data_IF_719640405572
#
_entry.id   IF_719640405572
#
_cell.length_a   1.000
_cell.length_b   1.000
_cell.length_c   1.000
_cell.angle_alpha   90.00
_cell.angle_beta   90.00
_cell.angle_gamma   90.00
#
_symmetry.space_group_name_H-M   'P 1'
#
loop_
_entity.id
_entity.type
_entity.pdbx_description
1 polymer ?
#
# COMPACT_ATOMS: atom_id res chain seq x y z
N UNK A 1 -2.83 19.85 8.48
CA UNK A 1 -3.39 18.19 8.81
C UNK A 1 -2.80 16.98 8.14
N UNK A 2 -2.43 16.07 8.76
CA UNK A 2 -1.58 14.87 7.91
C UNK A 2 -2.64 14.01 7.96
N UNK A 3 -3.38 13.26 6.75
CA UNK A 3 -3.93 12.28 6.28
C UNK A 3 -3.31 11.04 7.20
N UNK A 4 -3.88 9.93 7.68
CA UNK A 4 -4.03 9.02 8.60
C UNK A 4 -3.25 7.84 7.09
N UNK A 5 -2.19 7.36 7.08
CA UNK A 5 -2.04 6.21 6.20
C UNK A 5 -2.93 5.03 6.14
N UNK A 6 -2.50 4.22 4.89
CA UNK A 6 -3.44 3.42 4.73
C UNK A 6 -2.42 2.20 4.88
N UNK A 7 -2.81 0.73 5.40
CA UNK A 7 -1.72 -0.32 5.36
C UNK A 7 -2.57 -1.06 4.48
N UNK A 8 -1.75 -2.40 4.12
CA UNK A 8 -2.00 -2.91 2.78
C UNK A 8 -3.56 -4.14 3.06
N UNK A 9 -3.73 -3.93 4.27
CA UNK A 9 -4.81 -4.80 4.40
C UNK A 9 -6.32 -3.74 3.99
N UNK A 10 -6.00 -2.62 4.44
CA UNK A 10 -6.87 -1.56 4.43
C UNK A 10 -6.66 -1.35 2.47
N UNK A 11 -5.81 -1.04 2.17
CA UNK A 11 -5.72 -1.05 0.26
C UNK A 11 -6.32 -2.53 -0.20
N UNK A 12 -6.01 -3.32 0.30
CA UNK A 12 -6.55 -5.07 0.08
C UNK A 12 -8.51 -5.13 0.17
N UNK A 13 -8.98 -4.33 1.08
CA UNK A 13 -10.31 -4.19 1.42
C UNK A 13 -10.44 -3.49 0.67
N UNK A 14 -10.33 -2.14 0.15
CA UNK A 14 -10.84 -0.61 -0.50
C UNK A 14 -10.48 -1.46 -2.13
N UNK A 15 -9.84 -2.34 -2.54
CA UNK A 15 -9.76 -2.81 -3.76
C UNK A 15 -10.56 -3.97 -3.91
N UNK A 16 -11.13 -4.94 -2.88
CA UNK A 16 -11.33 -6.22 -3.15
C UNK A 16 -10.42 -7.19 -3.95
N UNK A 17 -9.31 -7.10 -3.29
CA UNK A 17 -8.52 -7.87 -4.12
C UNK A 17 -7.78 -9.04 -2.76
N UNK A 18 -6.53 -9.39 -3.38
CA UNK A 18 -5.79 -10.24 -2.24
C UNK A 18 -4.66 -9.37 -1.71
N UNK A 19 -4.68 -10.09 -0.37
CA UNK A 19 -2.97 -9.05 0.20
C UNK A 19 -1.68 -9.27 -0.32
N UNK A 20 -1.72 -10.42 -1.19
CA UNK A 20 0.13 -10.39 -1.67
C UNK A 20 -0.62 -9.70 -3.02
N UNK A 21 -1.29 -9.78 -3.81
CA UNK A 21 -1.98 -8.82 -4.72
C UNK A 21 -1.14 -7.25 -4.71
N UNK A 22 -1.78 -6.60 -3.62
CA UNK A 22 -1.42 -5.57 -2.96
C UNK A 22 -0.15 -5.46 -3.00
N UNK A 23 0.62 -5.96 -2.00
CA UNK A 23 1.83 -6.17 -1.98
C UNK A 23 2.85 -5.79 -3.00
N UNK A 24 2.51 -6.45 -4.40
CA UNK A 24 2.92 -6.92 -5.85
C UNK A 24 3.16 -5.79 -6.26
N UNK A 25 1.84 -5.30 -6.24
CA UNK A 25 1.57 -4.08 -7.09
C UNK A 25 2.20 -2.37 -6.13
N UNK A 26 2.66 -3.04 -4.92
CA UNK A 26 3.47 -2.00 -4.40
C UNK A 26 4.81 -1.95 -4.70
N UNK A 27 5.45 -3.49 -4.87
CA UNK A 27 6.59 -4.05 -5.14
C UNK A 27 6.95 -2.94 -6.86
N UNK A 28 5.92 -3.18 -7.58
CA UNK A 28 6.07 -3.10 -9.00
C UNK A 28 5.95 -1.53 -9.11
N UNK A 29 6.02 -0.92 -8.59
CA UNK A 29 5.50 0.69 -8.39
C UNK A 29 4.28 0.47 -9.21
N UNK A 30 3.20 -0.21 -9.30
CA UNK A 30 1.94 0.36 -10.02
C UNK A 30 1.22 1.13 -8.87
N UNK A 31 1.07 1.17 -7.54
CA UNK A 31 0.47 1.76 -6.78
C UNK A 31 1.38 2.61 -6.01
N UNK A 32 1.62 4.06 -5.74
CA UNK A 32 2.49 4.53 -5.24
C UNK A 32 2.74 4.41 -3.38
N UNK A 33 3.66 4.24 -2.82
CA UNK A 33 3.62 4.01 -1.51
C UNK A 33 4.34 4.22 -0.62
N UNK A 34 4.40 4.34 0.51
CA UNK A 34 6.07 5.19 1.68
C UNK A 34 6.25 3.60 1.92
N UNK A 35 7.20 3.29 1.71
CA UNK A 35 8.25 2.52 2.12
C UNK A 35 9.24 2.67 3.17
N UNK A 36 9.89 2.37 4.12
CA UNK A 36 10.90 2.30 5.01
C UNK A 36 11.05 0.78 5.81
N UNK A 37 12.37 0.56 6.32
CA UNK A 37 12.87 -0.22 7.00
C UNK A 37 12.53 -0.02 8.90
N UNK A 38 11.93 -0.81 9.43
CA UNK A 38 11.54 -0.66 10.37
C UNK A 38 12.63 -1.41 11.56
N UNK A 39 13.68 -0.87 12.45
CA UNK A 39 14.48 -1.74 13.40
C UNK A 39 13.74 -2.68 13.53
N UNK A 40 14.17 -3.97 14.04
CA UNK A 40 13.48 -4.79 14.69
C UNK A 40 13.86 -4.90 16.31
N UNK A 41 13.03 -5.54 17.09
CA UNK A 41 12.80 -5.48 18.86
C UNK A 41 13.98 -6.31 19.18
N UNK A 42 14.70 -6.25 19.93
CA UNK A 42 15.57 -7.24 20.63
C UNK A 42 16.23 -8.09 19.15
N UNK A 43 16.05 -9.54 19.21
CA UNK A 43 16.65 -10.17 18.31
C UNK A 43 16.01 -9.97 17.39
N UNK A 44 14.42 -9.55 17.14
CA UNK A 44 13.81 -9.53 15.38
C UNK A 44 14.81 -8.73 14.17
N UNK A 45 13.85 -9.41 13.37
CA UNK A 45 14.93 -9.29 11.42
C UNK A 45 13.98 -8.11 11.58
N UNK A 46 15.13 -6.88 10.91
CA UNK A 46 14.36 -5.50 10.67
C UNK A 46 12.74 -5.76 9.39
N UNK A 47 11.83 -4.94 9.77
CA UNK A 47 10.84 -5.19 8.77
C UNK A 47 10.81 -4.26 7.73
N UNK A 48 10.45 -4.86 6.63
CA UNK A 48 10.09 -3.26 5.81
C UNK A 48 8.41 -2.77 6.07
N UNK A 49 8.50 -1.65 6.38
CA UNK A 49 6.56 -1.86 6.54
C UNK A 49 6.30 -0.34 4.86
N UNK A 50 5.32 -1.15 4.87
CA UNK A 50 4.65 -0.55 3.58
C UNK A 50 3.27 0.51 3.88
N UNK A 51 3.33 1.29 3.58
CA UNK A 51 1.75 2.28 3.92
C UNK A 51 1.45 3.11 2.48
N UNK A 52 0.36 3.30 2.40
CA UNK A 52 -0.69 4.11 0.90
C UNK A 52 -0.90 5.23 1.26
N UNK A 53 -0.92 6.48 0.81
CA UNK A 53 -2.09 7.43 0.84
C UNK A 53 -3.02 7.03 0.04
N UNK A 54 -4.45 7.54 0.44
CA UNK A 54 -5.69 7.25 0.26
C UNK A 54 -5.65 8.08 -1.14
N UNK A 55 -4.96 8.89 -1.25
CA UNK A 55 -4.87 9.90 -2.42
C UNK A 55 -4.38 8.83 -3.74
N UNK A 56 -3.12 8.45 -3.08
CA UNK A 56 -2.28 7.56 -4.27
C UNK A 56 -3.37 6.12 -4.78
N UNK A 57 -3.76 5.87 -3.59
CA UNK A 57 -5.04 4.60 -3.93
C UNK A 57 -6.29 5.12 -4.55
N UNK A 58 -6.37 6.42 -4.45
CA UNK A 58 -7.75 6.90 -5.47
C UNK A 58 -7.32 7.03 -6.61
N UNK A 59 -6.01 7.63 -6.94
CA UNK A 59 -5.58 7.93 -8.14
C UNK A 59 -5.32 6.61 -9.12
N UNK A 60 -4.88 5.76 -8.62
CA UNK A 60 -4.67 4.19 -8.89
C UNK A 60 -6.11 3.60 -9.81
N UNK A 61 -7.43 4.04 -8.66
CA UNK A 61 -8.46 3.46 -9.07
C UNK A 61 -9.21 4.06 -10.66
N UNK A 62 -8.63 5.33 -10.34
CA UNK A 62 -9.26 6.85 -11.11
C UNK A 62 -8.46 6.20 -12.55
N UNK A 63 -6.97 5.35 -12.19
CA UNK A 63 -6.37 5.46 -13.67
C UNK A 63 -6.72 4.33 -14.52
N UNK A 64 -7.41 2.83 -13.62
CA UNK A 64 -7.80 1.76 -14.09
C UNK A 64 -9.51 2.09 -14.45
N UNK A 65 -10.11 3.19 -14.37
CA UNK A 65 -11.52 3.04 -14.42
C UNK A 65 -11.40 3.02 -16.08
N UNK A 66 -12.51 2.14 -16.48
CA UNK A 66 -12.26 2.20 -17.62
C UNK A 66 -14.00 1.99 -18.14
N UNK A 67 -14.83 3.17 -18.92
CA UNK A 67 -16.31 3.56 -19.14
C UNK A 67 -16.36 2.22 -20.59
N UNK A 68 -17.37 1.36 -20.26
CA UNK A 68 -17.46 0.62 -21.39
C UNK A 68 -18.58 1.36 -21.96
#
# INVERSE_FOLDING_TARGET
>A
MVEPLLDAREVKRLLKCSLPLVYKMAERGQVRCVRWECPGEGKGKPRTMVRFKLQDVLNFIENHYKTT
#
